data_IF_570323977424
#
_entry.id   IF_570323977424
#
_cell.length_a   1.000
_cell.length_b   1.000
_cell.length_c   1.000
_cell.angle_alpha   90.00
_cell.angle_beta   90.00
_cell.angle_gamma   90.00
#
_symmetry.space_group_name_H-M   'P 1'
#
loop_
_entity.id
_entity.type
_entity.pdbx_description
1 polymer ?
#
# COMPACT_ATOMS: atom_id res chain seq x y z
N UNK A 1 35.02 -5.93 12.54
CA UNK A 1 35.71 -4.86 11.94
C UNK A 1 35.58 -4.78 10.98
N UNK A 2 35.09 -3.27 9.88
CA UNK A 2 35.09 -3.61 8.70
C UNK A 2 36.30 -2.70 7.95
N UNK A 3 36.92 -3.31 6.53
CA UNK A 3 38.13 -2.55 6.25
C UNK A 3 37.28 -1.39 6.04
N UNK A 4 38.09 0.27 5.99
CA UNK A 4 37.76 1.39 5.88
C UNK A 4 37.57 1.97 4.68
N UNK A 5 37.57 1.32 3.62
CA UNK A 5 37.43 1.67 2.16
C UNK A 5 36.90 0.70 1.34
N UNK A 6 36.97 -0.32 1.48
CA UNK A 6 36.35 -1.61 0.50
C UNK A 6 36.27 -2.59 1.20
N UNK A 7 35.01 -3.40 0.75
CA UNK A 7 34.58 -4.42 1.42
C UNK A 7 34.81 -5.71 0.33
N UNK A 8 34.97 -5.71 -1.13
CA UNK A 8 34.67 -6.69 -1.96
C UNK A 8 36.28 -6.53 -2.13
N UNK A 9 37.68 -7.43 -2.12
CA UNK A 9 38.59 -7.58 -2.80
C UNK A 9 38.34 -9.10 -4.28
N UNK A 10 38.85 -8.26 -5.39
CA UNK A 10 39.54 -9.26 -6.64
C UNK A 10 40.95 -9.02 -6.81
N UNK A 11 41.64 -10.21 -6.54
CA UNK A 11 43.59 -10.45 -6.42
C UNK A 11 43.73 -11.51 -7.93
N UNK A 12 44.21 -11.24 -8.91
CA UNK A 12 44.86 -11.93 -10.16
C UNK A 12 46.38 -11.84 -9.31
N UNK A 13 46.81 -13.40 -9.13
CA UNK A 13 47.68 -13.52 -9.16
C UNK A 13 48.50 -14.75 -10.15
N UNK A 14 49.69 -13.38 -10.92
CA UNK A 14 50.57 -13.83 -12.13
C UNK A 14 51.67 -14.16 -11.39
N UNK A 15 51.90 -15.07 -10.26
CA UNK A 15 53.31 -15.19 -9.96
C UNK A 15 53.59 -16.66 -10.42
N UNK A 16 54.44 -16.95 -10.87
CA UNK A 16 55.00 -18.02 -11.31
C UNK A 16 55.34 -19.30 -10.17
N UNK A 17 55.42 -20.41 -9.87
CA UNK A 17 55.42 -21.00 -8.52
C UNK A 17 57.16 -20.97 -8.69
N UNK A 18 57.36 -20.50 -7.09
CA UNK A 18 58.77 -20.17 -7.01
C UNK A 18 59.20 -22.17 -6.35
N UNK A 19 59.85 -22.75 -7.26
CA UNK A 19 59.91 -23.57 -7.01
C UNK A 19 61.48 -23.51 -6.05
N UNK A 20 61.61 -24.08 -5.02
CA UNK A 20 62.89 -24.32 -4.05
C UNK A 20 63.38 -25.46 -4.60
N UNK A 21 64.48 -25.80 -5.60
CA UNK A 21 65.50 -26.44 -5.48
C UNK A 21 66.66 -26.49 -4.69
N UNK A 22 66.32 -27.76 -3.75
CA UNK A 22 67.44 -28.38 -3.11
C UNK A 22 68.10 -29.55 -2.72
N UNK A 23 69.40 -29.45 -3.30
CA UNK A 23 70.34 -30.82 -3.41
C UNK A 23 69.22 -31.58 -1.76
N UNK A 24 69.18 -32.81 -3.11
CA UNK A 24 68.98 -34.39 -3.09
C UNK A 24 67.27 -34.12 -1.57
N UNK A 25 66.59 -32.75 -2.45
CA UNK A 25 65.35 -32.79 -1.68
C UNK A 25 64.10 -32.47 -2.36
N UNK A 26 63.41 -33.06 -2.10
CA UNK A 26 62.43 -32.63 -3.08
C UNK A 26 61.18 -31.81 -2.23
N UNK A 27 60.72 -30.59 -2.57
CA UNK A 27 60.31 -29.36 -2.02
C UNK A 27 58.72 -29.56 -2.66
N UNK A 28 57.68 -29.55 -1.70
CA UNK A 28 56.12 -29.03 -2.05
C UNK A 28 55.62 -28.10 -1.35
N UNK A 29 54.93 -27.32 -1.90
CA UNK A 29 54.39 -25.99 -1.38
C UNK A 29 53.40 -26.90 -0.26
N UNK A 30 53.41 -26.57 1.07
CA UNK A 30 52.02 -26.93 1.87
C UNK A 30 51.02 -25.68 2.16
N UNK A 31 50.00 -26.10 1.47
CA UNK A 31 48.96 -25.26 1.78
C UNK A 31 48.28 -24.96 3.37
N UNK A 32 48.65 -23.63 3.73
CA UNK A 32 48.35 -23.77 5.84
C UNK A 32 46.76 -23.42 5.89
N UNK A 33 46.10 -23.72 5.01
CA UNK A 33 44.31 -24.01 5.02
C UNK A 33 43.62 -22.65 4.83
N UNK A 34 42.60 -22.89 5.46
CA UNK A 34 41.92 -21.48 5.20
C UNK A 34 41.93 -20.25 5.24
N UNK A 35 42.27 -19.67 4.48
CA UNK A 35 42.34 -18.26 4.66
C UNK A 35 41.52 -17.49 5.41
N UNK A 36 41.69 -16.68 6.34
CA UNK A 36 40.56 -15.86 7.37
C UNK A 36 40.48 -14.60 6.55
N UNK A 37 39.29 -14.49 6.43
CA UNK A 37 38.06 -13.37 5.73
C UNK A 37 38.54 -11.98 6.06
N UNK A 38 39.48 -11.50 5.68
CA UNK A 38 39.90 -9.89 6.13
C UNK A 38 39.18 -8.98 5.10
N UNK A 39 37.77 -9.20 3.87
CA UNK A 39 36.93 -8.58 3.88
C UNK A 39 35.75 -9.13 3.56
N UNK A 40 34.61 -8.71 3.23
CA UNK A 40 33.19 -9.45 3.13
C UNK A 40 33.10 -10.62 2.01
N UNK A 41 33.86 -10.17 0.87
CA UNK A 41 34.24 -10.94 -0.22
C UNK A 41 35.81 -11.16 -0.97
N UNK A 42 36.34 -11.71 -0.93
CA UNK A 42 37.39 -11.86 -1.65
C UNK A 42 37.36 -12.85 -3.07
N UNK A 43 37.43 -12.90 -3.68
CA UNK A 43 38.00 -13.26 -5.13
C UNK A 43 39.52 -13.56 -6.04
N UNK A 44 40.13 -14.83 -5.14
CA UNK A 44 41.04 -14.72 -5.84
C UNK A 44 41.61 -16.01 -6.79
N UNK A 45 41.84 -14.76 -8.42
CA UNK A 45 42.11 -15.89 -9.26
C UNK A 45 43.59 -15.50 -10.13
N UNK A 46 44.41 -17.12 -10.41
CA UNK A 46 45.28 -17.48 -10.07
C UNK A 46 45.56 -18.20 -12.09
N UNK A 47 46.64 -17.79 -13.09
CA UNK A 47 46.68 -18.17 -14.47
C UNK A 47 47.75 -19.29 -14.40
N UNK A 48 47.03 -20.66 -14.65
CA UNK A 48 47.89 -21.62 -15.19
C UNK A 48 48.11 -21.75 -16.41
N UNK A 49 49.45 -22.06 -17.05
CA UNK A 49 49.58 -22.17 -18.11
C UNK A 49 48.84 -23.64 -19.34
N UNK A 50 48.64 -24.72 -18.17
CA UNK A 50 48.08 -25.74 -18.86
C UNK A 50 46.64 -26.03 -18.57
N UNK A 51 46.26 -25.08 -17.67
CA UNK A 51 44.78 -25.34 -17.25
C UNK A 51 43.76 -24.09 -16.94
N UNK A 52 44.07 -22.69 -17.35
CA UNK A 52 43.14 -21.69 -17.97
C UNK A 52 43.75 -20.85 -16.11
N UNK A 53 42.91 -20.14 -16.38
CA UNK A 53 42.58 -19.04 -15.07
C UNK A 53 41.73 -20.07 -13.85
N UNK A 54 41.79 -20.72 -13.02
CA UNK A 54 41.71 -20.76 -11.91
C UNK A 54 41.18 -19.80 -11.03
N UNK A 55 40.54 -20.25 -9.44
CA UNK A 55 40.19 -19.32 -9.01
C UNK A 55 39.41 -19.74 -7.48
N UNK A 56 39.13 -18.86 -6.77
CA UNK A 56 38.55 -19.42 -5.26
C UNK A 56 38.15 -17.75 -4.39
N UNK A 57 37.02 -18.46 -3.59
CA UNK A 57 36.24 -17.01 -3.19
C UNK A 57 35.72 -17.37 -1.49
N UNK A 58 36.52 -16.67 -0.86
CA UNK A 58 37.04 -16.05 0.60
C UNK A 58 35.94 -15.04 0.81
N UNK A 59 34.51 -15.38 1.74
CA UNK A 59 33.52 -14.75 2.24
C UNK A 59 33.94 -14.97 3.68
N UNK A 60 33.16 -13.90 4.21
CA UNK A 60 32.74 -13.84 5.78
C UNK A 60 31.72 -14.43 6.43
N UNK A 61 31.72 -15.67 7.24
CA UNK A 61 30.12 -16.27 7.55
C UNK A 61 29.35 -15.97 7.86
N UNK A 62 29.91 -15.16 8.93
CA UNK A 62 28.73 -14.02 9.47
C UNK A 62 27.88 -12.92 8.53
N UNK A 63 28.24 -12.99 7.46
CA UNK A 63 27.39 -12.55 6.07
C UNK A 63 26.83 -13.40 4.83
N UNK A 64 27.50 -14.36 4.38
CA UNK A 64 27.61 -14.72 3.98
C UNK A 64 27.30 -16.68 3.91
N UNK A 65 26.27 -17.53 3.42
CA UNK A 65 26.41 -18.77 3.68
C UNK A 65 27.01 -19.47 2.09
N UNK A 66 27.41 -21.15 2.18
CA UNK A 66 27.63 -21.34 1.21
C UNK A 66 27.38 -21.12 -0.37
N UNK A 67 25.70 -21.70 -0.05
CA UNK A 67 24.82 -21.35 -1.22
C UNK A 67 25.03 -19.97 -1.89
N UNK A 68 24.87 -19.26 -1.01
CA UNK A 68 25.06 -17.77 -1.72
C UNK A 68 26.69 -17.42 -2.20
N UNK A 69 27.49 -17.71 -1.52
CA UNK A 69 29.27 -17.73 -2.25
C UNK A 69 29.14 -18.54 -3.61
N UNK A 70 28.69 -19.64 -3.97
CA UNK A 70 28.39 -20.44 -5.14
C UNK A 70 27.29 -19.50 -6.29
N UNK A 71 26.40 -19.13 -5.61
CA UNK A 71 25.74 -18.99 -6.57
C UNK A 71 26.38 -17.26 -7.02
N UNK A 72 27.35 -16.12 -6.05
CA UNK A 72 28.14 -15.33 -6.69
C UNK A 72 29.05 -16.06 -7.97
N UNK A 73 29.48 -16.85 -7.69
CA UNK A 73 30.50 -17.64 -8.44
C UNK A 73 29.83 -18.04 -9.68
N UNK A 74 28.91 -18.75 -9.85
CA UNK A 74 28.05 -19.02 -11.15
C UNK A 74 27.26 -18.11 -11.87
N UNK A 75 26.98 -16.98 -11.28
CA UNK A 75 26.71 -15.41 -11.27
C UNK A 75 28.01 -14.44 -12.32
N UNK A 76 29.00 -14.48 -11.51
CA UNK A 76 30.49 -13.97 -13.09
C UNK A 76 30.98 -14.81 -13.41
N UNK A 77 30.59 -16.68 -13.27
CA UNK A 77 30.67 -17.47 -14.72
C UNK A 77 30.03 -16.69 -15.96
N UNK A 78 28.74 -16.73 -15.71
CA UNK A 78 27.93 -16.25 -16.89
C UNK A 78 27.82 -14.95 -17.23
N UNK A 79 28.79 -14.30 -16.29
CA UNK A 79 28.97 -12.55 -16.50
C UNK A 79 30.28 -13.21 -17.74
N UNK A 80 31.79 -13.68 -17.52
CA UNK A 80 32.56 -14.19 -18.49
C UNK A 80 31.65 -14.64 -19.90
N UNK A 81 30.78 -15.60 -19.96
CA UNK A 81 30.38 -16.08 -20.86
C UNK A 81 30.14 -15.42 -21.83
N UNK A 82 29.03 -14.60 -21.52
CA UNK A 82 28.74 -13.67 -21.84
C UNK A 82 29.47 -12.83 -22.71
N UNK A 83 30.63 -12.33 -22.06
CA UNK A 83 31.36 -11.09 -22.77
C UNK A 83 32.45 -12.04 -23.45
N UNK A 84 32.94 -13.26 -23.52
CA UNK A 84 33.40 -14.11 -24.47
C UNK A 84 32.88 -14.57 -25.98
N UNK A 85 31.61 -14.78 -25.47
CA UNK A 85 30.69 -15.23 -26.47
C UNK A 85 30.21 -13.80 -27.71
N UNK A 86 30.12 -12.73 -27.07
CA UNK A 86 30.43 -11.56 -27.83
C UNK A 86 30.82 -10.02 -26.76
N UNK A 87 31.33 -9.97 -27.54
CA UNK A 87 32.61 -9.05 -27.05
C UNK A 87 32.35 -7.62 -27.00
N UNK A 88 31.02 -7.36 -27.96
CA UNK A 88 30.03 -6.11 -28.16
C UNK A 88 29.29 -5.86 -27.15
N UNK A 89 28.66 -6.99 -26.65
CA UNK A 89 27.85 -7.06 -26.04
C UNK A 89 27.59 -5.44 -24.72
N UNK A 90 26.25 -4.85 -24.70
CA UNK A 90 26.38 -3.77 -23.48
C UNK A 90 26.57 -4.53 -22.71
N UNK A 91 27.10 -3.82 -21.48
CA UNK A 91 27.37 -4.54 -20.08
C UNK A 91 26.07 -4.85 -19.36
N UNK A 92 25.33 -3.33 -19.50
CA UNK A 92 23.54 -3.66 -18.79
C UNK A 92 22.96 -4.34 -19.37
N UNK A 93 22.98 -5.62 -20.25
CA UNK A 93 22.59 -6.28 -21.42
C UNK A 93 22.90 -7.70 -20.65
N UNK A 94 23.84 -7.90 -20.03
CA UNK A 94 23.90 -8.92 -19.35
C UNK A 94 23.48 -9.84 -18.41
N UNK A 95 22.72 -10.84 -18.98
CA UNK A 95 21.79 -11.41 -18.15
C UNK A 95 22.88 -12.25 -16.80
N UNK A 96 22.27 -12.06 -15.40
CA UNK A 96 23.55 -12.63 -14.71
C UNK A 96 21.84 -13.71 -13.85
N UNK A 97 20.77 -13.74 -14.45
CA UNK A 97 19.80 -14.79 -13.24
C UNK A 97 19.82 -16.04 -14.23
N UNK A 98 19.78 -17.24 -13.62
CA UNK A 98 19.79 -18.64 -13.70
C UNK A 98 18.35 -18.60 -14.11
N UNK A 99 18.05 -20.10 -13.92
CA UNK A 99 16.38 -20.61 -14.84
C UNK A 99 15.73 -20.27 -13.26
N UNK A 100 16.34 -20.90 -11.74
CA UNK A 100 15.78 -20.77 -10.50
C UNK A 100 15.05 -19.05 -10.07
N UNK A 101 16.02 -18.62 -10.54
CA UNK A 101 15.93 -16.68 -10.49
C UNK A 101 15.07 -16.15 -11.25
N UNK A 102 15.46 -16.69 -12.66
CA UNK A 102 14.64 -16.40 -13.87
C UNK A 102 12.66 -16.32 -13.01
N UNK A 103 12.44 -17.63 -12.69
CA UNK A 103 11.10 -18.04 -12.35
C UNK A 103 10.75 -17.62 -11.05
N UNK A 104 11.56 -16.39 -10.76
CA UNK A 104 10.70 -15.20 -9.38
C UNK A 104 10.74 -13.80 -10.16
N UNK A 105 10.80 -13.73 -11.19
CA UNK A 105 10.42 -12.72 -12.67
C UNK A 105 10.17 -12.38 -13.34
N UNK A 106 9.03 -12.00 -13.71
CA UNK A 106 8.13 -11.24 -12.41
C UNK A 106 7.85 -12.21 -11.79
N UNK A 107 7.89 -11.10 -10.15
CA UNK A 107 6.57 -11.69 -9.20
C UNK A 107 5.31 -11.09 -9.17
N UNK A 108 4.40 -12.32 -9.37
CA UNK A 108 3.15 -12.33 -9.51
C UNK A 108 2.36 -12.67 -8.59
N UNK A 109 0.94 -12.23 -8.37
CA UNK A 109 0.16 -12.18 -7.70
C UNK A 109 -0.87 -13.22 -8.49
N UNK A 110 -1.79 -13.90 -7.53
CA UNK A 110 -2.94 -14.46 -8.00
C UNK A 110 -3.51 -13.83 -9.29
N UNK A 111 -4.35 -15.12 -10.38
CA UNK A 111 -4.79 -14.31 -11.09
C UNK A 111 -6.07 -13.11 -10.40
N UNK A 112 -6.16 -12.08 -11.39
CA UNK A 112 -7.41 -11.16 -10.23
C UNK A 112 -8.59 -11.58 -10.81
N UNK A 113 -9.71 -11.09 -10.40
CA UNK A 113 -11.55 -11.02 -10.78
C UNK A 113 -11.43 -9.91 -11.33
N UNK A 114 -12.86 -10.05 -12.79
CA UNK A 114 -13.05 -9.13 -13.26
C UNK A 114 -12.82 -7.51 -12.60
N UNK A 115 -12.53 -6.78 -13.04
CA UNK A 115 -12.59 -5.23 -11.87
C UNK A 115 -14.22 -5.07 -12.25
N UNK A 116 -14.83 -4.78 -11.02
CA UNK A 116 -15.90 -3.41 -10.54
C UNK A 116 -15.84 -2.43 -10.44
N UNK A 117 -16.66 -1.70 -10.66
CA UNK A 117 -17.18 -0.26 -10.71
C UNK A 117 -16.91 0.28 -9.09
N UNK A 118 -16.20 1.24 -8.83
CA UNK A 118 -16.45 1.84 -7.11
C UNK A 118 -18.21 1.55 -6.68
N UNK A 119 -18.92 2.48 -7.13
CA UNK A 119 -20.64 2.53 -6.73
C UNK A 119 -20.85 0.72 -6.59
N UNK A 120 -20.77 0.10 -7.38
CA UNK A 120 -21.27 -1.77 -7.28
C UNK A 120 -20.72 -1.87 -6.24
N UNK A 121 -19.14 -1.67 -5.12
CA UNK A 121 -19.07 -1.73 -3.96
C UNK A 121 -19.92 -2.05 -3.03
N UNK A 122 -20.60 -0.89 -2.75
CA UNK A 122 -21.86 -0.34 -2.01
C UNK A 122 -22.90 -1.25 -2.96
N UNK A 123 -23.13 -1.13 -3.89
CA UNK A 123 -24.46 -1.98 -4.18
C UNK A 123 -24.29 -3.21 -3.74
N UNK A 124 -23.44 -3.86 -3.91
CA UNK A 124 -22.85 -5.32 -3.40
C UNK A 124 -22.99 -5.86 -2.16
N UNK A 125 -22.68 -4.71 -1.00
CA UNK A 125 -22.82 -5.07 -0.23
C UNK A 125 -24.12 -4.71 0.75
N UNK A 126 -24.92 -3.82 0.16
CA UNK A 126 -26.25 -3.17 0.34
C UNK A 126 -27.23 -4.77 0.13
N UNK A 127 -27.00 -5.33 -0.78
CA UNK A 127 -27.53 -6.38 -1.75
C UNK A 127 -27.69 -7.62 -0.47
N UNK A 128 -26.42 -7.69 0.81
CA UNK A 128 -26.09 -9.12 1.44
C UNK A 128 -27.41 -8.37 2.79
N UNK A 129 -27.29 -7.55 3.25
CA UNK A 129 -28.54 -7.19 3.89
C UNK A 129 -28.82 -5.19 3.94
N UNK A 130 -29.49 -5.23 3.28
CA UNK A 130 -29.91 -3.29 2.93
C UNK A 130 -30.56 -2.87 4.74
N UNK A 131 -30.75 -3.42 5.51
CA UNK A 131 -31.09 -2.61 6.83
C UNK A 131 -30.26 -2.97 7.73
N UNK A 132 -29.00 -3.51 7.64
CA UNK A 132 -27.98 -3.99 8.66
C UNK A 132 -26.75 -2.59 8.42
N UNK A 133 -26.42 -2.13 9.73
CA UNK A 133 -25.53 -1.32 9.84
C UNK A 133 -24.39 -0.88 8.61
N UNK A 134 -24.34 0.30 8.54
CA UNK A 134 -23.52 0.45 7.32
C UNK A 134 -21.88 1.20 8.48
N UNK A 135 -22.66 2.24 8.42
CA UNK A 135 -21.83 3.04 9.16
C UNK A 135 -22.16 3.67 10.71
N UNK A 136 -21.40 4.06 11.28
CA UNK A 136 -21.30 4.64 12.52
C UNK A 136 -20.59 5.83 12.80
N UNK A 137 -21.17 6.95 13.29
CA UNK A 137 -20.39 8.08 13.80
C UNK A 137 -21.06 8.92 14.88
N UNK A 138 -20.75 9.09 15.75
CA UNK A 138 -21.11 10.14 16.68
C UNK A 138 -22.33 9.94 17.49
N UNK A 139 -22.53 8.51 17.69
CA UNK A 139 -23.64 8.06 18.31
C UNK A 139 -24.68 7.90 17.15
N UNK A 140 -25.05 8.03 15.91
CA UNK A 140 -25.21 8.13 15.15
C UNK A 140 -25.24 7.09 14.04
N UNK A 141 -25.51 6.01 13.25
CA UNK A 141 -25.76 5.28 12.57
C UNK A 141 -26.51 4.99 11.09
N UNK A 142 -25.96 4.69 10.28
CA UNK A 142 -27.01 4.69 8.96
C UNK A 142 -26.82 2.98 8.83
N UNK A 143 -27.79 2.59 8.25
CA UNK A 143 -27.76 1.31 7.60
C UNK A 143 -27.17 1.52 6.25
N UNK A 144 -27.08 0.65 5.54
CA UNK A 144 -27.02 -0.13 4.18
C UNK A 144 -28.04 1.17 2.94
N UNK A 145 -29.00 0.96 3.26
CA UNK A 145 -30.25 1.35 2.56
C UNK A 145 -30.50 2.83 2.67
N UNK A 146 -29.77 3.34 4.05
CA UNK A 146 -30.35 5.07 4.10
C UNK A 146 -28.75 5.49 3.68
N UNK A 147 -27.48 5.13 3.91
CA UNK A 147 -26.53 5.43 3.07
C UNK A 147 -26.56 5.47 1.59
N UNK A 148 -27.11 4.25 0.97
CA UNK A 148 -27.33 4.21 -0.28
C UNK A 148 -28.66 5.42 -0.78
N UNK A 149 -29.40 5.34 0.05
CA UNK A 149 -30.42 6.66 -0.48
C UNK A 149 -29.83 7.76 -0.60
N UNK A 150 -29.33 8.30 0.84
CA UNK A 150 -28.66 9.64 1.02
C UNK A 150 -28.09 9.90 -0.34
N UNK A 151 -26.96 9.05 -0.35
CA UNK A 151 -26.31 9.08 -1.46
C UNK A 151 -26.55 9.09 -2.86
N UNK A 152 -27.69 8.50 -3.14
CA UNK A 152 -28.62 8.51 -4.41
C UNK A 152 -28.84 9.90 -4.99
N UNK A 153 -29.74 10.34 -3.84
CA UNK A 153 -30.06 11.47 -3.63
C UNK A 153 -28.90 12.71 -4.29
N UNK A 154 -28.18 12.77 -3.60
CA UNK A 154 -27.25 13.48 -3.60
C UNK A 154 -26.13 13.47 -4.94
N UNK A 155 -25.96 12.21 -5.57
CA UNK A 155 -25.33 11.71 -7.01
C UNK A 155 -26.16 12.49 -8.10
N UNK A 156 -27.35 11.93 -7.71
CA UNK A 156 -28.40 12.73 -8.73
C UNK A 156 -28.45 14.69 -8.71
N UNK A 157 -28.14 14.99 -7.57
CA UNK A 157 -28.15 16.48 -7.44
C UNK A 157 -26.68 16.63 -8.55
N UNK A 158 -25.63 16.26 -8.16
CA UNK A 158 -24.37 16.07 -8.70
C UNK A 158 -24.32 16.44 -10.55
N UNK A 159 -25.12 15.49 -10.57
CA UNK A 159 -25.23 15.01 -12.33
C UNK A 159 -25.92 15.69 -12.83
N UNK A 160 -27.03 16.47 -11.79
CA UNK A 160 -27.87 17.66 -12.19
C UNK A 160 -27.06 18.87 -12.59
N UNK A 161 -25.97 19.27 -12.49
CA UNK A 161 -24.59 19.75 -12.17
C UNK A 161 -23.61 19.57 -13.03
N UNK A 162 -24.16 18.25 -14.01
CA UNK A 162 -23.31 18.17 -15.22
C UNK A 162 -21.63 17.40 -14.59
N UNK A 163 -21.91 16.90 -13.32
CA UNK A 163 -20.30 16.24 -12.74
C UNK A 163 -21.36 14.59 -13.48
N UNK A 164 -20.05 13.71 -13.98
CA UNK A 164 -19.95 12.78 -14.27
C UNK A 164 -18.59 12.15 -14.32
N UNK A 165 -18.13 10.81 -15.23
CA UNK A 165 -17.25 10.02 -15.84
C UNK A 165 -15.90 11.02 -15.97
N UNK A 166 -14.97 11.76 -15.83
CA UNK A 166 -14.05 11.90 -15.85
C UNK A 166 -13.93 13.82 -15.07
N UNK A 167 -14.94 13.86 -14.65
CA UNK A 167 -15.04 14.91 -13.74
C UNK A 167 -14.37 14.83 -12.25
N UNK A 168 -14.33 15.91 -11.43
CA UNK A 168 -13.62 15.70 -9.75
C UNK A 168 -13.77 16.56 -9.11
N UNK A 169 -14.13 16.12 -8.21
CA UNK A 169 -14.85 16.43 -6.62
C UNK A 169 -14.13 16.83 -6.12
N UNK A 170 -13.82 17.96 -5.38
CA UNK A 170 -13.10 17.63 -4.07
C UNK A 170 -13.67 17.70 -2.74
N UNK A 171 -13.23 17.12 -1.66
CA UNK A 171 -14.44 16.71 -0.40
C UNK A 171 -13.37 17.20 0.64
N UNK A 172 -13.24 18.72 1.00
CA UNK A 172 -12.94 19.67 2.29
C UNK A 172 -14.19 18.96 3.51
N UNK A 173 -13.76 17.72 3.95
CA UNK A 173 -14.34 16.96 4.87
C UNK A 173 -13.65 16.49 6.33
N UNK A 174 -13.41 16.49 7.20
CA UNK A 174 -13.12 15.52 8.24
C UNK A 174 -13.85 14.05 8.51
N UNK A 175 -13.22 13.36 9.21
CA UNK A 175 -13.93 12.32 9.88
C UNK A 175 -15.16 12.34 10.31
N UNK A 176 -16.88 12.53 9.44
CA UNK A 176 -17.86 12.22 9.70
C UNK A 176 -18.73 11.44 9.23
N UNK A 177 -19.91 11.20 9.12
CA UNK A 177 -21.11 10.78 8.10
C UNK A 177 -21.69 11.80 7.31
N UNK A 178 -21.19 13.11 6.67
CA UNK A 178 -21.22 13.70 5.67
C UNK A 178 -20.16 13.55 4.65
N UNK A 179 -18.75 12.75 5.18
CA UNK A 179 -17.73 12.58 4.45
C UNK A 179 -18.37 11.50 3.09
N UNK A 180 -18.28 10.21 4.34
CA UNK A 180 -19.07 8.92 3.35
C UNK A 180 -20.10 8.98 2.79
N UNK A 181 -21.42 9.96 2.74
CA UNK A 181 -22.04 10.24 2.03
C UNK A 181 -21.77 11.01 0.69
N UNK A 182 -20.51 11.56 0.80
CA UNK A 182 -20.16 12.52 -0.14
C UNK A 182 -19.20 11.62 -1.06
N UNK A 183 -18.57 10.81 -0.66
CA UNK A 183 -17.95 9.81 -1.18
C UNK A 183 -18.76 8.98 -2.32
N UNK A 184 -19.51 8.44 -1.56
CA UNK A 184 -20.49 7.84 -2.50
C UNK A 184 -21.42 8.40 -3.22
N UNK A 185 -21.57 9.24 -3.16
CA UNK A 185 -22.66 10.43 -3.83
C UNK A 185 -21.85 10.63 -5.22
N UNK A 186 -20.08 11.04 -4.72
CA UNK A 186 -18.86 11.31 -6.01
C UNK A 186 -19.02 9.75 -7.00
N UNK A 187 -18.81 9.01 -6.08
CA UNK A 187 -18.57 7.21 -6.66
C UNK A 187 -19.77 7.26 -7.81
N UNK A 188 -21.18 7.67 -7.13
CA UNK A 188 -22.53 7.09 -7.87
C UNK A 188 -22.62 7.89 -9.07
N UNK A 189 -22.51 9.04 -9.13
CA UNK A 189 -22.38 9.93 -10.16
C UNK A 189 -21.44 9.44 -11.24
N UNK A 190 -19.98 8.99 -10.87
CA UNK A 190 -19.03 8.55 -11.58
C UNK A 190 -17.85 9.61 -11.82
N UNK A 191 -17.78 10.51 -11.24
CA UNK A 191 -17.10 11.54 -10.96
C UNK A 191 -15.60 10.57 -10.29
N UNK A 192 -14.64 11.52 -9.86
CA UNK A 192 -13.51 10.84 -8.77
C UNK A 192 -13.92 11.97 -7.67
N UNK A 193 -13.21 11.98 -6.73
CA UNK A 193 -13.14 12.54 -5.49
C UNK A 193 -11.76 12.64 -5.04
N UNK A 194 -11.86 14.10 -4.49
CA UNK A 194 -10.25 14.25 -4.16
C UNK A 194 -10.33 14.92 -2.67
N UNK A 195 -10.37 14.28 -1.60
CA UNK A 195 -10.17 14.32 -0.50
C UNK A 195 -9.01 15.47 0.32
N UNK A 196 -9.49 16.68 0.33
CA UNK A 196 -8.11 17.53 0.71
C UNK A 196 -9.14 17.80 2.39
N UNK A 197 -7.90 17.74 3.69
CA UNK A 197 -8.12 18.03 4.88
C UNK A 197 -8.67 19.67 4.61
N UNK A 198 -9.78 19.96 5.36
CA UNK A 198 -10.17 21.28 5.59
C UNK A 198 -8.95 22.10 6.57
N UNK A 199 -8.23 21.78 7.51
CA UNK A 199 -7.30 22.31 8.20
C UNK A 199 -6.04 22.72 7.40
N UNK A 200 -6.03 22.19 5.98
CA UNK A 200 -4.80 22.19 5.10
C UNK A 200 -4.66 23.86 5.11
N UNK A 201 -3.40 24.65 5.19
CA UNK A 201 -3.04 26.46 5.28
C UNK A 201 -3.84 26.54 3.42
N UNK A 202 -4.40 27.89 3.40
CA UNK A 202 -4.90 28.29 2.95
C UNK A 202 -4.20 28.67 1.06
N UNK A 203 -2.85 28.91 0.81
CA UNK A 203 -2.05 28.68 0.37
C UNK A 203 -1.87 27.66 -0.50
N UNK A 204 -1.93 26.33 0.30
CA UNK A 204 -1.81 24.87 -0.19
C UNK A 204 -3.06 24.47 -0.61
N UNK A 205 -4.10 24.80 -0.18
CA UNK A 205 -5.81 24.40 -0.38
C UNK A 205 -5.76 24.89 -1.69
N UNK A 206 -5.14 26.73 -2.33
CA UNK A 206 -5.36 27.01 -3.36
C UNK A 206 -4.71 26.22 -4.66
N UNK A 207 -3.30 26.12 -4.22
CA UNK A 207 -2.40 25.43 -5.24
C UNK A 207 -3.40 23.88 -5.54
N UNK A 208 -3.79 22.98 -4.56
CA UNK A 208 -4.21 21.80 -4.95
C UNK A 208 -5.75 21.69 -5.38
N UNK A 209 -6.43 22.59 -5.20
CA UNK A 209 -7.93 23.09 -6.06
C UNK A 209 -7.14 23.47 -7.63
N UNK A 210 -6.34 24.20 -7.61
CA UNK A 210 -5.77 24.73 -9.27
C UNK A 210 -5.63 23.13 -9.90
N UNK A 211 -4.44 22.59 -9.12
CA UNK A 211 -4.01 21.31 -9.44
C UNK A 211 -4.94 19.92 -10.09
N UNK A 212 -6.00 19.62 -9.01
CA UNK A 212 -7.15 19.78 -9.42
C UNK A 212 -7.81 19.24 -10.55
N UNK A 213 -7.82 20.66 -10.94
CA UNK A 213 -9.50 20.68 -12.10
C UNK A 213 -10.27 19.79 -11.18
N UNK A 214 -10.74 20.23 -9.92
CA UNK A 214 -12.24 20.00 -9.71
C UNK A 214 -12.78 20.95 -10.21
N UNK A 215 -14.53 20.55 -10.54
CA UNK A 215 -15.37 21.15 -11.06
C UNK A 215 -16.53 21.92 -9.97
N UNK A 216 -16.07 21.17 -8.67
CA UNK A 216 -17.63 21.65 -7.19
C UNK A 216 -16.26 20.85 -7.02
N UNK A 217 -17.13 21.75 -4.93
CA UNK A 217 -16.27 21.28 -3.74
C UNK A 217 -16.95 21.49 -2.60
N UNK A 218 -17.55 20.14 -1.93
CA UNK A 218 -18.06 19.62 -0.90
C UNK A 218 -17.35 19.66 0.57
N UNK A 219 -18.06 20.66 1.48
CA UNK A 219 -17.34 20.69 2.73
C UNK A 219 -18.56 21.27 3.55
N UNK A 220 -19.06 21.51 5.06
CA UNK A 220 -19.63 22.17 5.88
C UNK A 220 -19.17 23.43 5.90
N UNK A 221 -20.44 24.19 6.57
CA UNK A 221 -20.34 25.41 6.89
C UNK A 221 -19.45 26.17 7.73
N UNK A 222 -19.04 25.40 9.15
CA UNK A 222 -17.48 25.24 9.96
C UNK A 222 -16.35 26.20 9.11
N UNK A 223 -16.07 25.47 7.53
CA UNK A 223 -15.32 25.82 7.07
C UNK A 223 -15.35 27.25 5.95
N UNK A 224 -16.15 27.68 6.01
CA UNK A 224 -17.00 28.88 4.71
C UNK A 224 -15.72 29.65 5.15
N UNK A 225 -15.21 30.12 6.24
CA UNK A 225 -14.01 31.68 6.06
C UNK A 225 -13.10 30.99 5.58
N UNK A 226 -12.45 29.76 5.47
CA UNK A 226 -10.57 29.27 5.55
C UNK A 226 -10.58 28.76 4.12
N UNK A 227 -12.27 28.63 3.44
CA UNK A 227 -12.02 27.92 1.85
C UNK A 227 -11.77 28.65 1.30
N UNK A 228 -10.48 28.84 0.33
CA UNK A 228 -10.07 29.57 -1.00
C UNK A 228 -11.37 29.83 -2.14
N UNK A 229 -11.14 30.68 -2.74
CA UNK A 229 -12.20 30.64 -3.74
C UNK A 229 -11.30 29.92 -5.34
N UNK A 230 -12.13 29.26 -6.31
CA UNK A 230 -11.72 28.62 -7.26
C UNK A 230 -12.31 27.27 -7.94
N UNK A 231 -13.38 27.22 -6.74
CA UNK A 231 -14.62 26.06 -7.41
C UNK A 231 -16.12 26.85 -6.60
N UNK A 232 -17.17 26.58 -7.49
CA UNK A 232 -18.09 26.41 -6.75
C UNK A 232 -18.34 25.51 -5.48
N UNK A 233 -18.58 26.06 -3.95
CA UNK A 233 -18.49 24.59 -2.83
C UNK A 233 -20.23 25.00 -2.60
N UNK A 234 -20.20 23.62 -2.11
CA UNK A 234 -21.31 22.98 -2.15
C UNK A 234 -20.68 22.64 0.01
N UNK A 235 -22.23 23.63 0.14
CA UNK A 235 -22.19 23.15 2.00
C UNK A 235 -23.31 22.33 2.08
N UNK A 236 -23.10 21.07 2.98
CA UNK A 236 -23.55 20.15 2.94
C UNK A 236 -24.79 19.54 4.42
N UNK A 237 -24.44 20.92 5.52
CA UNK A 237 -24.85 21.42 6.39
C UNK A 237 -25.63 22.75 6.19
N UNK A 238 -26.17 22.76 4.81
CA UNK A 238 -26.68 24.24 4.92
C UNK A 238 -28.31 23.56 4.51
N UNK A 239 -29.44 24.07 5.21
CA UNK A 239 -30.32 24.03 5.21
C UNK A 239 -31.45 24.14 3.63
N UNK A 240 -31.40 24.56 2.98
CA UNK A 240 -31.91 24.97 1.80
C UNK A 240 -30.97 24.24 0.45
N UNK A 241 -29.88 23.90 0.79
CA UNK A 241 -29.36 23.02 0.30
C UNK A 241 -29.85 21.48 0.84
N UNK A 242 -29.58 20.81 1.72
CA UNK A 242 -30.88 19.58 2.44
C UNK A 242 -31.80 19.54 1.73
N UNK A 243 -33.11 20.46 1.56
CA UNK A 243 -34.12 20.60 1.46
C UNK A 243 -34.42 20.55 -0.20
N UNK A 244 -33.17 20.60 -1.06
CA UNK A 244 -32.94 20.65 -2.49
C UNK A 244 -32.89 19.59 -2.58
N UNK A 245 -31.44 18.56 -2.08
CA UNK A 245 -31.19 17.62 -2.11
C UNK A 245 -32.06 16.36 -2.00
N UNK A 246 -32.64 16.42 -0.93
CA UNK A 246 -34.31 15.38 -0.20
C UNK A 246 -35.66 15.40 -1.23
N UNK A 247 -35.44 16.29 -2.49
CA UNK A 247 -36.28 16.29 -3.45
C UNK A 247 -35.41 15.19 -5.02
N UNK A 248 -34.39 14.96 -4.78
CA UNK A 248 -33.94 14.06 -5.52
C UNK A 248 -34.30 13.07 -5.67
N UNK A 249 -34.73 12.13 -6.25
CA UNK A 249 -35.22 10.43 -6.40
C UNK A 249 -33.93 10.10 -5.19
N UNK A 250 -34.32 9.11 -4.69
CA UNK A 250 -33.67 8.19 -4.31
C UNK A 250 -33.24 6.58 -4.61
N UNK A 251 -34.32 6.73 -5.81
CA UNK A 251 -33.81 5.17 -6.78
C UNK A 251 -32.27 4.99 -6.80
N UNK A 252 -32.05 3.89 -7.06
CA UNK A 252 -30.49 3.67 -7.61
C UNK A 252 -30.26 4.39 -8.90
N UNK A 253 -28.85 5.13 -8.98
CA UNK A 253 -28.54 5.37 -9.71
C UNK A 253 -27.69 4.75 -10.89
N UNK A 254 -28.53 4.33 -12.54
CA UNK A 254 -28.04 3.73 -13.54
C UNK A 254 -26.97 4.30 -14.38
N UNK A 255 -26.58 3.47 -15.24
CA UNK A 255 -25.81 3.86 -16.31
C UNK A 255 -26.71 5.30 -17.19
N UNK A 256 -27.91 4.90 -17.40
CA UNK A 256 -28.54 6.23 -18.29
C UNK A 256 -29.07 7.38 -17.34
N UNK A 257 -28.86 7.49 -16.05
CA UNK A 257 -28.80 8.77 -15.62
C UNK A 257 -27.45 9.31 -15.48
N UNK A 258 -26.65 8.55 -15.48
CA UNK A 258 -25.05 9.18 -15.70
C UNK A 258 -24.81 10.70 -17.17
N UNK A 259 -24.30 11.39 -17.01
CA UNK A 259 -24.12 12.38 -18.40
C UNK A 259 -23.10 11.71 -18.91
N UNK A 260 -22.11 10.21 -18.84
CA UNK A 260 -21.89 9.71 -19.83
C UNK A 260 -21.83 8.33 -19.64
N UNK A 261 -21.10 7.19 -20.08
CA UNK A 261 -21.08 5.72 -19.55
C UNK A 261 -19.91 5.58 -18.70
N UNK A 262 -20.29 4.97 -17.20
CA UNK A 262 -18.86 4.85 -16.29
C UNK A 262 -18.17 3.52 -16.82
N UNK A 263 -17.15 3.70 -16.95
CA UNK A 263 -16.10 2.15 -17.50
C UNK A 263 -14.94 2.29 -16.04
N UNK A 264 -14.33 1.04 -16.05
CA UNK A 264 -13.34 0.82 -14.58
C UNK A 264 -12.50 1.30 -14.88
N UNK A 265 -11.43 2.61 -16.64
CA UNK A 265 -10.52 2.99 -16.55
C UNK A 265 -10.68 4.35 -16.16
N UNK A 266 -12.12 4.98 -15.95
CA UNK A 266 -12.35 6.02 -15.69
C UNK A 266 -11.68 6.23 -13.52
N UNK A 267 -11.29 7.47 -13.57
CA UNK A 267 -10.60 7.80 -12.59
C UNK A 267 -11.73 7.47 -11.43
N UNK A 268 -11.17 6.60 -10.23
CA UNK A 268 -12.33 6.68 -9.07
C UNK A 268 -11.97 7.45 -7.83
N UNK A 269 -11.00 7.88 -7.79
CA UNK A 269 -10.59 9.20 -7.21
C UNK A 269 -8.98 9.15 -7.26
N UNK A 270 -8.73 10.66 -6.60
CA UNK A 270 -7.60 11.14 -6.66
C UNK A 270 -6.71 11.97 -5.52
N UNK A 271 -5.73 11.60 -5.09
CA UNK A 271 -4.72 11.95 -3.80
C UNK A 271 -4.10 12.41 -3.55
N UNK A 272 -3.61 13.01 -3.28
CA UNK A 272 -2.05 14.28 -3.14
C UNK A 272 -1.20 13.26 -2.25
N UNK A 273 0.51 13.02 -2.83
CA UNK A 273 1.19 13.06 -2.13
C UNK A 273 1.86 13.97 -2.06
N UNK A 274 3.34 13.92 -1.24
CA UNK A 274 4.19 15.22 -0.88
C UNK A 274 4.96 15.19 -2.27
N UNK A 275 4.91 14.66 -3.03
CA UNK A 275 6.03 14.47 -4.33
C UNK A 275 7.75 15.10 -3.99
N UNK A 276 8.29 13.75 -4.70
CA UNK A 276 10.16 13.88 -4.20
C UNK A 276 10.35 14.98 -4.64
N UNK A 277 9.99 16.16 -5.22
CA UNK A 277 10.29 17.35 -5.61
C UNK A 277 9.76 18.47 -4.41
N UNK A 278 9.27 17.87 -3.64
CA UNK A 278 8.39 19.09 -3.14
C UNK A 278 7.56 19.54 -2.83
N UNK A 279 6.99 19.40 -4.57
CA UNK A 279 5.48 19.89 -5.20
C UNK A 279 4.54 18.99 -4.72
N UNK A 280 3.55 18.93 -4.29
CA UNK A 280 2.45 17.56 -3.78
C UNK A 280 2.04 17.09 -5.21
N UNK A 281 1.95 16.03 -5.82
CA UNK A 281 1.51 15.33 -7.22
C UNK A 281 0.19 14.62 -6.67
N UNK A 282 -0.90 14.71 -7.20
CA UNK A 282 -2.27 13.83 -7.31
C UNK A 282 -2.35 12.78 -8.30
N UNK A 283 -1.96 11.32 -7.52
CA UNK A 283 -1.88 10.28 -8.22
C UNK A 283 -3.91 9.86 -7.98
N UNK A 284 -3.90 9.94 -9.55
CA UNK A 284 -5.23 9.39 -9.88
C UNK A 284 -5.31 8.04 -9.46
N UNK A 285 -6.03 7.10 -9.04
CA UNK A 285 -6.66 5.36 -9.53
C UNK A 285 -7.98 5.41 -10.10
N UNK A 286 -8.17 4.21 -10.77
CA UNK A 286 -9.18 3.99 -11.53
C UNK A 286 -10.03 3.38 -10.34
N UNK A 287 -10.93 2.61 -10.87
CA UNK A 287 -12.05 1.95 -10.52
C UNK A 287 -11.63 0.05 -10.75
N UNK A 288 -10.45 -0.23 -11.56
CA UNK A 288 -10.16 -1.40 -11.91
C UNK A 288 -9.56 -2.50 -10.57
N UNK A 289 -8.86 -1.34 -10.14
CA UNK A 289 -8.36 -2.27 -8.86
C UNK A 289 -8.78 -2.34 -7.43
N UNK A 290 -9.62 -1.85 -7.56
CA UNK A 290 -10.44 -1.77 -6.10
C UNK A 290 -11.27 -3.04 -6.28
N UNK A 291 -12.09 -3.60 -6.74
CA UNK A 291 -12.28 -4.77 -6.56
C UNK A 291 -11.58 -6.29 -6.01
N UNK A 292 -10.33 -6.12 -6.99
CA UNK A 292 -9.11 -6.91 -6.77
C UNK A 292 -8.56 -6.90 -5.29
N UNK A 293 -8.47 -5.37 -4.58
CA UNK A 293 -8.34 -5.19 -3.37
C UNK A 293 -9.23 -5.41 -2.30
N UNK A 294 -10.46 -5.18 -2.70
CA UNK A 294 -11.74 -5.46 -1.52
C UNK A 294 -11.80 -7.01 -1.58
N UNK A 295 -11.37 -7.74 -2.31
CA UNK A 295 -11.67 -9.38 -2.31
C UNK A 295 -10.47 -9.63 -1.60
N UNK A 296 -9.23 -9.40 -1.68
CA UNK A 296 -7.99 -9.84 -0.77
C UNK A 296 -7.81 -9.59 0.78
N UNK A 297 -8.42 -8.50 0.66
CA UNK A 297 -9.00 -7.53 1.61
C UNK A 297 -10.17 -8.81 2.62
N UNK A 298 -10.61 -9.10 1.74
CA UNK A 298 -12.12 -9.99 2.30
C UNK A 298 -11.76 -11.51 3.14
N UNK A 299 -11.00 -12.18 1.74
CA UNK A 299 -10.04 -13.46 1.56
C UNK A 299 -9.03 -13.29 2.83
N UNK A 300 -8.27 -12.81 2.86
CA UNK A 300 -7.36 -12.91 3.77
C UNK A 300 -7.72 -12.27 5.31
N UNK A 301 -8.81 -11.28 5.33
CA UNK A 301 -8.41 -10.81 6.46
C UNK A 301 -10.06 -11.52 7.20
N UNK A 302 -10.52 -12.16 6.49
CA UNK A 302 -11.60 -13.37 6.72
C UNK A 302 -13.05 -12.20 7.37
N UNK A 303 -13.47 -11.40 6.56
CA UNK A 303 -13.86 -10.38 6.76
C UNK A 303 -15.46 -10.93 6.80
N UNK A 304 -16.49 -10.28 7.37
CA UNK A 304 -18.12 -10.35 7.37
C UNK A 304 -18.89 -9.99 7.63
N UNK A 305 -20.48 -10.02 7.36
CA UNK A 305 -21.05 -9.11 7.82
C UNK A 305 -20.83 -8.42 9.58
N UNK A 306 -20.53 -9.53 10.26
CA UNK A 306 -20.00 -9.42 11.55
C UNK A 306 -18.98 -8.13 12.00
N UNK A 307 -18.35 -8.47 10.92
CA UNK A 307 -16.77 -7.39 10.93
C UNK A 307 -17.44 -6.14 11.16
N UNK A 308 -16.73 -5.20 12.34
CA UNK A 308 -16.46 -3.99 12.78
C UNK A 308 -15.19 -3.28 12.76
N UNK A 309 -15.27 -2.52 11.24
CA UNK A 309 -13.83 -1.93 10.87
C UNK A 309 -13.53 -0.85 11.61
N UNK A 310 -12.77 -0.21 11.96
CA UNK A 310 -12.75 1.16 12.28
C UNK A 310 -11.98 1.57 11.11
N UNK A 311 -12.57 3.13 11.20
CA UNK A 311 -12.36 4.17 10.19
C UNK A 311 -11.41 5.33 11.11
N UNK A 312 -10.17 5.10 11.11
CA UNK A 312 -8.93 6.55 11.72
C UNK A 312 -8.36 7.10 10.84
N UNK A 313 -8.14 6.18 9.60
CA UNK A 313 -7.35 7.39 8.40
C UNK A 313 -7.82 8.53 8.36
N UNK A 314 -6.78 9.76 8.28
CA UNK A 314 -7.13 10.97 7.49
C UNK A 314 -7.94 10.99 5.89
N UNK A 315 -8.77 11.74 5.93
CA UNK A 315 -9.80 11.22 4.41
C UNK A 315 -8.65 11.90 3.14
N UNK A 316 -7.21 12.45 3.66
CA UNK A 316 -6.27 12.74 2.63
C UNK A 316 -5.53 11.80 2.08
N UNK A 317 -5.40 10.59 3.22
CA UNK A 317 -4.82 9.37 2.56
C UNK A 317 -5.70 7.98 1.86
N UNK A 318 -4.98 7.19 1.21
CA UNK A 318 -5.38 6.48 0.31
C UNK A 318 -5.69 5.38 1.62
N UNK A 319 -5.20 5.06 2.71
CA UNK A 319 -5.92 4.27 4.02
C UNK A 319 -7.50 4.33 3.87
N UNK A 320 -7.85 5.27 4.10
CA UNK A 320 -9.70 5.57 3.90
C UNK A 320 -9.51 4.54 3.37
N UNK A 321 -9.53 4.90 1.70
CA UNK A 321 -10.28 3.96 1.05
C UNK A 321 -9.93 2.18 1.25
N UNK A 322 -8.55 1.82 2.25
CA UNK A 322 -8.80 0.57 2.28
C UNK A 322 -9.70 0.38 3.62
N UNK A 323 -9.82 0.78 4.67
CA UNK A 323 -11.05 0.82 5.78
C UNK A 323 -12.32 0.90 4.90
N UNK A 324 -12.48 1.67 4.05
CA UNK A 324 -14.02 1.27 3.33
C UNK A 324 -14.14 0.26 2.52
N UNK A 325 -12.89 -0.53 1.98
CA UNK A 325 -12.91 -1.74 0.99
C UNK A 325 -13.10 -2.81 1.57
N UNK A 326 -12.28 -2.83 3.03
CA UNK A 326 -13.01 -3.76 4.10
C UNK A 326 -14.33 -4.04 3.79
N UNK A 327 -14.75 -3.12 4.86
CA UNK A 327 -16.58 -3.39 5.08
C UNK A 327 -17.29 -3.15 3.85
N UNK A 328 -17.63 -3.18 2.55
CA UNK A 328 -17.82 -2.99 1.30
C UNK A 328 -17.96 -4.08 0.68
N UNK A 329 -16.71 -5.28 1.10
CA UNK A 329 -16.45 -6.13 0.27
C UNK A 329 -17.32 -7.28 1.67
N UNK A 330 -17.78 -6.73 2.69
CA UNK A 330 -18.11 -8.03 3.59
C UNK A 330 -19.46 -7.24 4.13
N UNK A 331 -20.32 -6.48 3.77
CA UNK A 331 -21.64 -6.23 4.26
C UNK A 331 -21.18 -5.52 5.66
N UNK A 332 -20.20 -5.70 6.22
CA UNK A 332 -19.50 -4.96 7.60
C UNK A 332 -19.93 -3.48 8.23
N UNK A 333 -19.65 -3.16 9.53
CA UNK A 333 -19.73 -2.04 9.91
C UNK A 333 -18.40 -0.73 9.58
N UNK A 334 -18.81 -0.05 8.91
CA UNK A 334 -17.67 1.11 9.48
C UNK A 334 -17.44 2.04 10.36
N UNK A 335 -16.90 2.07 11.28
CA UNK A 335 -16.97 2.68 12.87
C UNK A 335 -16.16 4.14 12.50
N UNK A 336 -16.53 4.97 12.30
CA UNK A 336 -15.87 6.51 12.30
C UNK A 336 -15.44 6.88 13.39
N UNK A 337 -14.18 7.27 13.53
CA UNK A 337 -13.51 8.04 14.83
C UNK A 337 -13.68 9.30 14.45
N UNK A 338 -13.78 9.79 15.47
CA UNK A 338 -14.03 11.54 15.38
C UNK A 338 -12.65 12.13 15.03
N UNK A 339 -12.90 13.61 14.36
CA UNK A 339 -11.79 13.86 13.91
C UNK A 339 -10.61 14.16 14.96
N UNK A 340 -10.86 14.55 16.28
CA UNK A 340 -9.68 14.57 17.46
C UNK A 340 -9.08 13.12 18.01
N UNK A 341 -9.77 12.31 17.65
CA UNK A 341 -9.46 10.79 18.18
C UNK A 341 -8.41 10.14 17.13
N UNK A 342 -7.62 9.97 16.90
CA UNK A 342 -6.16 9.16 16.06
C UNK A 342 -5.31 8.06 16.57
N UNK A 343 -5.16 8.12 17.77
CA UNK A 343 -4.09 7.36 19.05
C UNK A 343 -4.64 7.76 20.72
N UNK A 344 -3.62 6.76 20.83
CA UNK A 344 -3.66 7.31 22.24
C UNK A 344 -5.22 6.31 23.22
N UNK A 345 -5.23 7.09 24.17
CA UNK A 345 -6.40 6.10 25.55
C UNK A 345 -7.19 6.37 24.61
N UNK A 346 -7.73 7.65 24.13
CA UNK A 346 -9.16 7.68 23.24
C UNK A 346 -9.44 6.61 22.33
N UNK A 347 -8.70 6.66 21.27
CA UNK A 347 -9.03 5.55 20.09
C UNK A 347 -8.72 4.42 21.16
N UNK A 348 -8.26 4.19 21.84
CA UNK A 348 -8.35 2.84 22.57
C UNK A 348 -9.69 2.69 23.06
N UNK A 349 -10.51 3.85 24.01
CA UNK A 349 -11.66 3.70 24.63
C UNK A 349 -12.63 3.53 22.93
N UNK A 350 -12.50 4.01 22.10
CA UNK A 350 -13.61 3.88 21.16
C UNK A 350 -13.33 2.44 20.53
N UNK A 351 -12.65 1.47 20.45
CA UNK A 351 -12.04 0.62 19.58
C UNK A 351 -13.29 -0.38 20.98
N UNK A 352 -12.60 -0.32 22.16
CA UNK A 352 -13.54 -1.48 22.85
C UNK A 352 -14.69 -0.87 22.80
N UNK A 353 -15.32 0.34 23.56
CA UNK A 353 -16.65 0.31 23.45
C UNK A 353 -17.28 0.10 22.24
N UNK A 354 -16.84 0.42 21.04
CA UNK A 354 -17.48 -0.18 19.76
C UNK A 354 -17.04 -1.31 19.17
N UNK A 355 -16.25 -2.60 20.35
CA UNK A 355 -16.17 -3.91 19.73
C UNK A 355 -15.82 -3.62 18.21
N UNK A 356 -14.85 -2.69 17.78
CA UNK A 356 -14.22 -2.86 16.99
C UNK A 356 -12.75 -4.06 16.69
N UNK A 357 -13.41 -4.97 15.50
CA UNK A 357 -12.82 -6.18 15.12
C UNK A 357 -11.52 -6.20 14.29
N UNK A 358 -11.48 -5.03 13.38
CA UNK A 358 -10.70 -5.16 12.38
C UNK A 358 -10.06 -3.53 12.27
N UNK A 359 -8.49 -2.95 11.91
CA UNK A 359 -8.06 -1.91 11.79
C UNK A 359 -6.94 -2.35 11.22
N UNK A 360 -6.51 -0.90 10.21
CA UNK A 360 -5.40 -0.45 9.73
C UNK A 360 -4.82 0.36 10.60
N UNK A 361 -3.55 0.31 11.15
CA UNK A 361 -2.98 1.30 11.95
C UNK A 361 -1.14 1.27 11.85
N UNK A 362 -0.92 2.50 11.25
CA UNK A 362 0.70 2.34 11.12
C UNK A 362 1.36 2.08 12.51
N UNK A 363 2.72 1.77 12.62
CA UNK A 363 3.30 1.33 13.59
C UNK A 363 3.64 2.96 14.95
N UNK A 364 3.45 3.80 13.89
CA UNK A 364 3.89 4.63 14.98
C UNK A 364 2.31 5.47 16.08
N UNK A 365 1.51 4.90 15.09
CA UNK A 365 0.05 4.90 15.79
C UNK A 365 0.37 3.56 17.28
N UNK A 366 -0.07 2.69 16.26
CA UNK A 366 0.61 1.35 17.74
C UNK A 366 1.65 1.63 18.61
N UNK A 367 2.77 2.16 18.27
CA UNK A 367 3.32 2.77 19.45
C UNK A 367 2.67 3.30 20.91
N UNK A 368 1.24 4.46 20.65
CA UNK A 368 0.68 5.00 21.42
C UNK A 368 -0.42 3.71 21.92
N UNK A 369 -0.52 2.75 21.73
CA UNK A 369 -1.58 1.68 22.11
C UNK A 369 -1.22 0.72 23.37
N UNK A 370 -1.84 -0.13 24.05
CA UNK A 370 -1.83 -1.13 24.14
C UNK A 370 -2.61 -2.52 23.88
N UNK A 371 -1.93 -3.04 23.38
CA UNK A 371 -2.35 -4.10 22.52
C UNK A 371 -3.53 -5.60 23.92
N UNK A 372 -3.17 -5.05 25.28
CA UNK A 372 -4.23 -5.23 26.61
C UNK A 372 -5.64 -4.85 26.01
N UNK A 373 -5.33 -3.76 25.92
CA UNK A 373 -7.03 -3.19 26.01
C UNK A 373 -7.80 -3.14 25.22
N UNK A 374 -7.72 -3.89 23.87
CA UNK A 374 -8.41 -4.00 22.62
C UNK A 374 -7.98 -5.04 22.02
N UNK A 375 -8.69 -6.38 23.05
CA UNK A 375 -9.25 -7.72 23.33
C UNK A 375 -10.37 -7.93 21.87
N UNK A 376 -11.10 -6.95 21.62
CA UNK A 376 -12.06 -7.24 20.51
C UNK A 376 -11.20 -7.19 19.18
N UNK A 377 -10.06 -6.59 19.11
CA UNK A 377 -9.47 -6.59 17.88
C UNK A 377 -8.87 -8.18 17.34
N UNK A 378 -9.66 -8.49 16.31
CA UNK A 378 -9.12 -10.11 15.98
C UNK A 378 -8.57 -9.84 14.67
N UNK A 379 -8.40 -8.65 13.89
CA UNK A 379 -7.38 -8.96 12.85
C UNK A 379 -6.32 -7.33 13.00
N UNK A 380 -5.34 -7.06 12.95
CA UNK A 380 -4.41 -5.48 12.61
C UNK A 380 -3.67 -5.91 11.62
N UNK A 381 -3.98 -4.90 10.83
CA UNK A 381 -2.74 -4.55 9.52
C UNK A 381 -2.04 -3.60 10.05
N UNK A 382 -0.33 -3.46 9.49
CA UNK A 382 0.18 -3.02 10.35
C UNK A 382 0.56 -2.12 8.65
N UNK A 383 1.01 -0.76 8.45
CA UNK A 383 1.39 -0.37 7.27
C UNK A 383 2.18 1.07 7.10
N UNK A 384 1.84 1.73 5.73
CA UNK A 384 2.41 2.71 5.46
C UNK A 384 3.82 3.34 6.31
N UNK A 385 4.75 2.47 7.26
CA UNK A 385 5.44 2.59 7.66
C UNK A 385 6.61 1.24 7.96
N UNK A 386 7.90 1.15 8.38
CA UNK A 386 8.43 -0.29 8.35
C UNK A 386 7.53 -0.87 9.54
N UNK A 387 7.48 -2.06 9.68
CA UNK A 387 6.53 -2.84 10.73
C UNK A 387 8.17 -3.54 11.38
N UNK A 388 8.67 -3.64 11.97
CA UNK A 388 9.82 -4.20 12.78
C UNK A 388 9.35 -5.51 13.80
N UNK A 389 10.13 -6.29 14.44
CA UNK A 389 9.70 -7.19 15.29
C UNK A 389 9.49 -6.96 16.40
N UNK A 390 9.59 -5.63 17.07
CA UNK A 390 9.14 -5.61 18.17
C UNK A 390 7.19 -5.00 18.09
N UNK A 391 6.79 -5.08 16.98
CA UNK A 391 5.65 -4.49 16.74
C UNK A 391 5.04 -5.70 16.44
N UNK A 392 5.57 -6.87 15.76
CA UNK A 392 5.27 -8.38 15.69
C UNK A 392 5.20 -8.73 16.84
N UNK A 393 6.22 -8.89 17.58
CA UNK A 393 6.08 -9.14 19.28
C UNK A 393 5.33 -9.06 20.25
N UNK A 394 5.23 -7.40 20.25
CA UNK A 394 3.83 -6.97 20.81
C UNK A 394 2.37 -7.06 20.74
N UNK A 395 2.05 -7.10 18.96
CA UNK A 395 0.96 -6.95 18.55
C UNK A 395 0.47 -8.60 17.73
N UNK A 396 1.40 -9.30 17.52
CA UNK A 396 0.17 -10.69 16.79
C UNK A 396 -0.08 -11.44 18.12
N UNK A 397 0.29 -11.70 19.74
CA UNK A 397 -0.62 -12.18 20.50
C UNK A 397 -1.92 -11.98 20.16
N UNK A 398 -2.79 -13.03 20.54
CA UNK A 398 -4.03 -13.16 20.02
C UNK A 398 -4.98 -12.23 19.19
N UNK A 399 -4.30 -11.99 18.03
CA UNK A 399 -4.92 -11.71 16.87
C UNK A 399 -4.00 -11.89 15.68
N UNK A 400 -4.93 -11.92 14.30
CA UNK A 400 -4.28 -12.08 13.50
C UNK A 400 -3.63 -10.56 13.05
N UNK A 401 -1.97 -10.68 12.85
CA UNK A 401 -1.46 -9.37 12.83
C UNK A 401 -0.77 -9.15 11.18
N UNK A 402 -0.97 -8.75 10.29
CA UNK A 402 -0.14 -8.47 9.01
C UNK A 402 0.66 -7.21 8.84
N UNK A 403 1.95 -7.55 8.07
CA UNK A 403 2.55 -6.17 7.15
C UNK A 403 2.03 -6.05 5.63
N UNK A 404 1.27 -4.63 5.49
CA UNK A 404 0.94 -4.26 4.63
C UNK A 404 1.35 -3.38 3.62
N UNK A 405 1.37 -3.40 2.36
CA UNK A 405 2.94 -2.40 1.52
C UNK A 405 2.60 -2.39 0.41
N UNK A 406 2.34 -1.15 0.16
CA UNK A 406 2.13 -0.41 -1.17
C UNK A 406 2.27 1.34 -1.22
N UNK A 407 3.00 1.88 -2.21
CA UNK A 407 2.91 3.50 -2.76
C UNK A 407 1.47 3.69 -2.80
N UNK A 408 0.87 4.79 -3.05
CA UNK A 408 -0.76 5.49 -3.22
C UNK A 408 -0.49 5.11 -4.70
N UNK A 409 0.54 5.12 -5.65
CA UNK A 409 0.87 4.90 -6.94
C UNK A 409 0.08 3.59 -7.46
N UNK A 410 -0.16 2.28 -6.36
CA UNK A 410 -0.57 1.46 -7.08
C UNK A 410 -1.66 0.78 -6.44
N UNK A 411 -2.45 1.94 -6.06
CA UNK A 411 -3.92 1.90 -5.30
C UNK A 411 -4.06 0.96 -4.14
N UNK A 412 -3.06 1.47 -2.92
CA UNK A 412 -2.96 1.37 -1.62
C UNK A 412 -2.25 0.28 -1.44
N UNK A 413 -2.11 -1.10 -1.52
CA UNK A 413 -1.49 -1.79 -1.41
C UNK A 413 -1.06 -2.65 -2.58
N UNK A 414 0.18 -2.81 -2.82
CA UNK A 414 0.49 -3.81 -4.06
C UNK A 414 0.97 -5.38 -3.29
N UNK A 415 1.18 -5.48 -1.87
CA UNK A 415 1.59 -6.47 -0.91
C UNK A 415 1.41 -6.73 0.34
N UNK A 416 1.09 -8.13 0.40
CA UNK A 416 0.35 -8.42 2.07
C UNK A 416 1.08 -9.65 2.36
N UNK A 417 1.50 -9.67 3.65
CA UNK A 417 2.45 -10.60 4.27
C UNK A 417 1.40 -11.74 4.45
N UNK A 418 1.80 -12.90 4.92
CA UNK A 418 1.09 -14.04 5.71
C UNK A 418 1.08 -13.62 7.44
N UNK A 419 -0.08 -13.81 8.08
CA UNK A 419 -0.34 -13.88 9.21
C UNK A 419 1.20 -13.57 9.90
N UNK A 420 1.75 -12.73 10.81
CA UNK A 420 2.95 -12.45 11.28
C UNK A 420 3.40 -13.40 12.65
N UNK A 421 3.73 -13.75 12.92
CA UNK A 421 4.13 -14.72 14.47
C UNK A 421 5.35 -13.85 15.12
N UNK A 422 5.48 -13.60 16.54
CA UNK A 422 6.87 -13.19 17.01
C UNK A 422 7.76 -14.63 16.90
N UNK A 423 9.37 -14.14 16.63
CA UNK A 423 10.30 -14.30 16.15
C UNK A 423 10.35 -14.74 14.93
N UNK A 424 9.73 -14.70 13.99
CA UNK A 424 9.41 -14.35 12.51
C UNK A 424 10.02 -13.39 11.53
N UNK A 425 11.06 -13.52 10.68
CA UNK A 425 11.18 -12.59 9.58
C UNK A 425 10.05 -11.83 8.85
N UNK A 426 10.10 -10.54 9.35
CA UNK A 426 9.35 -9.51 8.86
C UNK A 426 9.72 -8.93 7.35
N UNK A 427 8.60 -9.07 6.73
CA UNK A 427 8.62 -9.55 5.03
C UNK A 427 7.63 -8.33 5.30
N UNK A 428 7.19 -7.92 3.68
CA UNK A 428 6.19 -6.90 3.07
C UNK A 428 5.32 -8.32 2.76
N UNK A 429 5.60 -9.20 3.04
CA UNK A 429 4.68 -10.31 2.16
C UNK A 429 4.69 -10.72 0.17
N UNK A 430 3.77 -11.36 -0.32
CA UNK A 430 3.97 -11.41 -1.66
C UNK A 430 2.72 -10.31 -2.38
N UNK A 431 2.76 -10.51 -3.63
CA UNK A 431 2.23 -9.68 -4.31
C UNK A 431 0.16 -10.27 -3.85
N UNK A 432 -0.80 -9.21 -4.44
CA UNK A 432 -1.95 -8.85 -4.22
C UNK A 432 -2.72 -9.75 -5.18
N UNK A 433 -3.61 -10.11 -5.65
CA UNK A 433 -4.20 -10.47 -6.77
C UNK A 433 -4.61 -9.31 -7.61
N UNK A 434 -4.62 -9.84 -9.36
CA UNK A 434 -4.93 -8.96 -9.69
C UNK A 434 -3.44 -7.87 -10.33
#
# INVERSE_FOLDING_TARGET
AHAPLTQVMLAFENAAPVALELPSLTTERVDAGLEQAKFDLTLMLDESADAGIGGHLVYATDLFDEPTAHAFADRYLRLLDAIVREPSVTVGEIDLLDGADRALVPCRGPQGEPPVLLPDVLTTAAAIDSSAPALFCDNRGLSYRELDDQSNRLARHLIGLGVGPESRVVLALGRSMDLWVAVWAVAKSGAAFVPLDPGTPPDRMTYLLGDSHASVGMTVSEHRTTLPNGVPWIFLDDNDFAHTVRRCSAAPVGQYDRIAPLRVDNPAYMIYTSGSTGTPKGVVVTHRGLGNFAAEQRDRYTLTADSRVLQVAMPSFDAMMLELLMVAASGGLLIVSPPGVFAGDELSSLVTDRNVTHAFLTPGVLSTLSPHRLGSLKVLVAGGEAVSADVVDRWAPGRRLYNGYGPTETAIMAAISTPLSSGSRVTIGGPIRG
#
